data_IF_802670040803
#
_entry.id   IF_802670040803
#
_cell.length_a   1.000
_cell.length_b   1.000
_cell.length_c   1.000
_cell.angle_alpha   90.00
_cell.angle_beta   90.00
_cell.angle_gamma   90.00
#
_symmetry.space_group_name_H-M   'P 1'
#
loop_
_entity.id
_entity.type
_entity.pdbx_description
1 polymer ?
#
# COMPACT_ATOMS: atom_id res chain seq x y z
N UNK A 1 32.66 -23.38 -22.91
CA UNK A 1 31.51 -22.75 -23.59
C UNK A 1 30.26 -23.87 -21.94
N UNK A 2 29.88 -22.85 -21.17
CA UNK A 2 29.37 -23.86 -19.78
C UNK A 2 28.21 -24.72 -20.67
N UNK A 3 27.88 -25.62 -19.98
CA UNK A 3 26.50 -26.38 -21.09
C UNK A 3 25.34 -25.81 -20.38
N UNK A 4 24.29 -26.12 -21.60
CA UNK A 4 23.40 -25.11 -21.57
C UNK A 4 22.11 -25.94 -20.40
N UNK A 5 22.15 -26.59 -20.09
CA UNK A 5 21.55 -26.81 -18.55
C UNK A 5 22.36 -25.93 -17.73
N UNK A 6 23.52 -25.86 -17.44
CA UNK A 6 23.88 -24.76 -16.14
C UNK A 6 23.18 -23.02 -16.35
N UNK A 7 23.61 -23.23 -17.32
CA UNK A 7 22.64 -21.55 -18.16
C UNK A 7 21.48 -21.51 -17.80
N UNK A 8 20.56 -22.89 -17.38
CA UNK A 8 19.01 -22.75 -17.92
C UNK A 8 18.73 -22.72 -15.84
N UNK A 9 20.24 -23.72 -15.05
CA UNK A 9 19.85 -23.30 -13.63
C UNK A 9 20.24 -22.23 -12.78
N UNK A 10 20.98 -21.24 -14.04
CA UNK A 10 21.74 -19.67 -13.72
C UNK A 10 20.50 -19.19 -13.37
N UNK A 11 19.26 -19.41 -14.86
CA UNK A 11 18.61 -18.50 -15.60
C UNK A 11 17.16 -18.48 -13.82
N UNK A 12 16.77 -20.01 -13.80
CA UNK A 12 15.67 -20.11 -12.62
C UNK A 12 15.97 -19.70 -11.68
N UNK A 13 17.44 -19.89 -10.76
CA UNK A 13 18.01 -19.06 -9.30
C UNK A 13 17.74 -17.30 -9.91
N UNK A 14 17.90 -16.86 -10.72
CA UNK A 14 17.66 -15.53 -10.94
C UNK A 14 16.68 -15.28 -11.36
N UNK A 15 15.62 -15.65 -11.47
CA UNK A 15 14.30 -15.65 -11.56
C UNK A 15 13.38 -15.81 -10.75
N UNK A 16 14.07 -16.27 -9.82
CA UNK A 16 13.19 -16.94 -8.24
C UNK A 16 13.80 -16.12 -6.84
N UNK A 17 14.71 -15.16 -7.39
CA UNK A 17 15.29 -14.15 -6.87
C UNK A 17 14.69 -12.81 -7.01
N UNK A 18 14.75 -12.88 -8.13
CA UNK A 18 13.62 -10.88 -8.90
C UNK A 18 12.12 -11.80 -8.22
N UNK A 19 11.43 -12.34 -7.79
CA UNK A 19 10.27 -13.02 -7.62
C UNK A 19 10.19 -12.11 -6.29
N UNK A 20 11.04 -12.87 -5.39
CA UNK A 20 11.13 -12.69 -4.14
C UNK A 20 11.76 -10.82 -3.48
N UNK A 21 12.36 -10.90 -4.61
CA UNK A 21 12.71 -8.93 -4.30
C UNK A 21 12.11 -8.27 -4.10
N UNK A 22 10.66 -8.36 -5.77
CA UNK A 22 9.70 -7.54 -6.11
C UNK A 22 8.84 -7.83 -4.77
N UNK A 23 8.09 -9.36 -4.49
CA UNK A 23 7.16 -9.40 -3.45
C UNK A 23 7.81 -8.82 -2.02
N UNK A 24 8.76 -9.27 -1.35
CA UNK A 24 9.34 -8.77 -0.10
C UNK A 24 9.77 -7.37 0.46
N UNK A 25 10.17 -6.74 -1.12
CA UNK A 25 10.58 -5.01 -1.29
C UNK A 25 9.12 -4.77 -1.53
N UNK A 26 7.93 -4.97 -1.91
CA UNK A 26 6.90 -4.17 -2.04
C UNK A 26 6.42 -4.26 -0.86
N UNK A 27 6.13 -5.78 -0.10
CA UNK A 27 5.52 -6.27 1.02
C UNK A 27 6.02 -5.39 2.33
N UNK A 28 7.11 -5.25 2.69
CA UNK A 28 7.86 -4.67 3.89
C UNK A 28 7.54 -2.88 3.71
N UNK A 29 7.79 -2.13 2.23
CA UNK A 29 7.86 -1.16 2.24
C UNK A 29 6.64 -0.51 2.26
N UNK A 30 5.07 -1.33 2.18
CA UNK A 30 3.93 -0.84 2.09
C UNK A 30 3.52 -1.44 3.16
N UNK A 31 3.98 -2.28 4.05
CA UNK A 31 3.19 -2.52 5.11
C UNK A 31 3.98 -1.38 6.36
N UNK A 32 5.54 -0.57 6.14
CA UNK A 32 6.07 0.16 6.82
C UNK A 32 5.00 1.69 6.53
N UNK A 33 4.74 1.87 5.58
CA UNK A 33 4.23 3.51 5.19
C UNK A 33 2.69 2.99 5.63
N UNK A 34 2.22 1.67 5.36
CA UNK A 34 0.45 2.32 5.60
C UNK A 34 0.76 2.05 6.99
N UNK A 35 1.10 0.96 8.07
CA UNK A 35 1.27 0.96 9.61
C UNK A 35 -0.03 1.03 9.82
N UNK A 36 -0.50 -0.45 9.64
CA UNK A 36 -1.79 -0.94 9.90
C UNK A 36 -2.06 -0.37 11.55
N UNK A 37 -1.40 -0.80 12.76
CA UNK A 37 -1.65 -0.80 14.01
C UNK A 37 -1.58 0.74 14.56
N UNK A 38 -1.22 1.97 13.32
CA UNK A 38 -1.54 2.83 13.91
C UNK A 38 -2.65 3.47 13.60
N UNK A 39 -3.83 2.93 12.80
CA UNK A 39 -5.03 2.68 12.86
C UNK A 39 -6.06 2.50 13.22
N UNK A 40 -5.39 1.90 14.21
CA UNK A 40 -6.63 0.97 15.65
C UNK A 40 -7.63 2.73 16.30
N UNK A 41 -6.83 3.52 16.75
CA UNK A 41 -7.09 4.61 17.58
C UNK A 41 -8.39 5.58 16.54
N UNK A 42 -7.49 5.38 15.28
CA UNK A 42 -8.86 6.05 14.35
C UNK A 42 -10.07 5.19 13.96
N UNK A 43 -9.89 3.83 14.19
CA UNK A 43 -10.94 3.37 13.46
C UNK A 43 -11.93 3.06 14.59
N UNK A 44 -11.38 2.62 15.81
CA UNK A 44 -12.28 3.08 17.02
C UNK A 44 -13.45 4.22 17.47
N UNK A 45 -12.50 5.34 17.39
CA UNK A 45 -12.99 6.61 17.08
C UNK A 45 -14.40 6.58 16.53
N UNK A 46 -14.04 6.23 14.80
CA UNK A 46 -15.19 6.86 14.09
C UNK A 46 -16.11 5.80 14.34
N UNK A 47 -16.11 4.26 15.09
CA UNK A 47 -16.72 3.42 15.04
C UNK A 47 -17.45 3.57 16.83
N UNK A 48 -17.39 4.12 17.09
CA UNK A 48 -17.83 4.21 18.64
C UNK A 48 -19.41 4.36 18.21
N UNK A 49 -20.48 3.62 18.75
CA UNK A 49 -21.45 3.58 18.88
C UNK A 49 -22.16 2.99 17.83
N UNK A 50 -21.51 2.13 17.03
CA UNK A 50 -21.60 1.08 15.64
C UNK A 50 -21.94 -0.35 16.34
N UNK A 51 -22.69 -1.20 15.98
CA UNK A 51 -23.11 -2.26 16.56
C UNK A 51 -21.65 -3.81 15.89
N UNK A 52 -21.49 -4.12 16.29
CA UNK A 52 -20.63 -4.95 15.75
C UNK A 52 -20.31 -5.85 15.08
N UNK A 53 -21.33 -5.98 13.86
CA UNK A 53 -21.35 -6.11 12.41
C UNK A 53 -21.52 -5.28 11.18
N UNK A 54 -21.73 -3.86 11.90
CA UNK A 54 -21.54 -2.42 11.53
C UNK A 54 -20.09 -2.11 11.48
N UNK A 55 -19.22 -2.48 12.29
CA UNK A 55 -17.35 -2.49 12.68
C UNK A 55 -17.23 -3.34 11.60
N UNK A 56 -17.31 -4.55 11.73
CA UNK A 56 -17.19 -5.33 10.72
C UNK A 56 -17.29 -5.38 8.72
N UNK A 57 -18.41 -5.15 8.65
CA UNK A 57 -18.69 -4.55 7.33
C UNK A 57 -17.78 -3.07 6.95
N UNK A 58 -18.02 -2.14 8.08
CA UNK A 58 -16.66 -0.99 7.34
C UNK A 58 -15.31 -1.54 7.92
N UNK A 59 -14.42 -2.69 8.43
CA UNK A 59 -13.41 -3.11 8.18
C UNK A 59 -13.24 -3.49 6.76
N UNK A 60 -13.89 -4.46 6.29
CA UNK A 60 -14.21 -5.15 5.13
C UNK A 60 -13.92 -4.07 4.04
N UNK A 61 -15.16 -2.96 3.98
CA UNK A 61 -15.32 -1.81 2.68
C UNK A 61 -13.81 -0.95 2.66
N UNK A 62 -13.28 -1.08 4.13
CA UNK A 62 -11.88 -0.06 4.13
C UNK A 62 -10.66 -0.79 3.41
N UNK A 63 -10.53 -2.15 3.66
CA UNK A 63 -9.49 -3.06 2.98
C UNK A 63 -10.11 -3.29 1.93
N UNK A 64 -11.24 -3.37 1.41
CA UNK A 64 -11.61 -3.54 -0.47
C UNK A 64 -10.87 -2.46 -1.05
N UNK A 65 -11.52 -1.20 -0.44
CA UNK A 65 -11.29 0.13 -1.21
C UNK A 65 -9.57 0.46 -1.11
N UNK A 66 -9.20 0.02 -0.31
CA UNK A 66 -7.30 0.49 -0.01
C UNK A 66 -6.84 -0.30 -1.12
N UNK A 67 -7.15 -2.04 -1.33
CA UNK A 67 -6.62 -2.81 -1.67
C UNK A 67 -7.02 -2.39 -3.30
N UNK A 68 -7.95 -1.73 -3.64
CA UNK A 68 -8.80 -1.74 -5.14
C UNK A 68 -7.73 0.06 -5.47
N UNK A 69 -7.54 1.41 -4.38
CA UNK A 69 -6.81 2.11 -4.97
C UNK A 69 -5.23 1.80 -5.31
N UNK A 70 -4.61 0.95 -4.42
CA UNK A 70 -3.12 0.32 -4.46
C UNK A 70 -3.26 -0.56 -5.81
N UNK A 71 -4.09 -0.98 -5.87
CA UNK A 71 -3.93 -1.60 -7.50
C UNK A 71 -4.19 -1.13 -9.04
N UNK A 72 -5.24 0.31 -8.73
CA UNK A 72 -6.14 0.93 -9.45
C UNK A 72 -4.42 1.76 -9.73
N UNK A 73 -3.41 2.05 -8.66
CA UNK A 73 -2.23 3.19 -8.25
C UNK A 73 -1.00 2.47 -9.44
N UNK A 74 -1.32 0.86 -8.97
CA UNK A 74 0.20 0.02 -9.72
C UNK A 74 0.03 -0.18 -11.10
N UNK A 75 -1.49 -0.13 -11.93
CA UNK A 75 -1.48 -0.51 -13.06
C UNK A 75 -1.49 1.16 -13.91
N UNK A 76 -2.10 2.45 -13.08
CA UNK A 76 -1.95 3.37 -13.82
C UNK A 76 -0.96 4.24 -13.59
N UNK A 77 -0.02 4.21 -12.88
CA UNK A 77 1.27 4.80 -12.25
C UNK A 77 1.91 4.97 -13.15
N UNK A 78 2.56 4.16 -14.41
CA UNK A 78 3.42 4.06 -15.39
C UNK A 78 2.21 4.56 -16.95
N UNK A 79 1.72 4.75 -17.03
CA UNK A 79 0.41 5.43 -17.90
C UNK A 79 0.07 6.65 -17.28
N UNK A 80 -0.20 7.04 -16.38
CA UNK A 80 -0.13 8.55 -16.23
C UNK A 80 1.61 9.16 -16.23
N UNK A 81 2.32 8.62 -15.94
CA UNK A 81 3.80 9.32 -15.41
C UNK A 81 3.87 9.55 -17.50
N UNK A 82 3.80 8.62 -18.17
CA UNK A 82 4.23 8.39 -19.47
C UNK A 82 3.27 9.35 -20.02
N UNK A 83 2.20 9.54 -19.90
CA UNK A 83 0.90 10.77 -20.38
C UNK A 83 1.52 12.04 -20.24
N UNK A 84 1.86 12.21 -18.63
CA UNK A 84 1.88 13.62 -18.33
C UNK A 84 3.79 13.92 -18.82
N UNK A 85 4.23 13.01 -19.49
CA UNK A 85 5.95 13.01 -19.46
C UNK A 85 6.72 13.58 -18.36
N UNK A 86 6.30 12.51 -17.55
CA UNK A 86 7.15 12.89 -16.01
C UNK A 86 8.19 11.62 -16.40
N UNK A 87 9.55 12.04 -15.79
CA UNK A 87 10.32 11.25 -15.66
C UNK A 87 10.32 10.32 -14.25
N UNK A 88 10.57 8.78 -14.54
CA UNK A 88 10.89 7.82 -13.63
C UNK A 88 12.14 8.39 -12.17
N UNK A 89 12.83 9.18 -12.49
CA UNK A 89 13.73 9.51 -11.57
C UNK A 89 12.96 10.82 -10.76
N UNK A 90 12.49 11.16 -11.46
CA UNK A 90 11.66 13.12 -10.92
C UNK A 90 10.61 12.54 -9.87
N UNK A 91 9.80 11.10 -10.17
CA UNK A 91 8.91 10.21 -9.27
C UNK A 91 9.25 9.62 -8.11
N UNK A 92 10.59 9.17 -8.48
CA UNK A 92 11.44 9.03 -7.56
C UNK A 92 11.47 9.94 -5.79
N UNK A 93 12.16 10.54 -6.54
CA UNK A 93 12.52 11.99 -5.61
C UNK A 93 11.23 12.28 -5.07
N UNK A 94 10.51 12.56 -5.87
CA UNK A 94 8.95 13.32 -5.33
C UNK A 94 8.25 12.39 -4.31
N UNK A 95 8.88 11.11 -4.77
CA UNK A 95 7.71 9.79 -3.94
C UNK A 95 8.77 9.75 -2.38
N UNK A 96 10.12 9.51 -2.71
CA UNK A 96 11.33 9.55 -1.23
C UNK A 96 10.84 11.07 -0.39
N UNK A 97 10.26 12.27 -1.40
CA UNK A 97 10.30 13.78 -0.29
C UNK A 97 9.18 13.33 0.53
N UNK A 98 7.57 12.55 -0.47
CA UNK A 98 6.52 12.48 0.25
C UNK A 98 6.80 11.75 1.90
N UNK A 99 7.52 10.90 1.37
CA UNK A 99 7.64 9.43 2.44
C UNK A 99 8.40 10.46 3.83
N UNK A 100 9.77 10.77 3.39
CA UNK A 100 10.56 11.47 4.27
C UNK A 100 10.03 12.71 5.08
N UNK A 101 8.69 13.88 4.88
CA UNK A 101 7.74 14.33 5.04
C UNK A 101 7.01 13.61 5.76
N UNK A 102 6.07 12.64 5.66
CA UNK A 102 5.35 11.99 6.38
C UNK A 102 6.33 11.09 7.85
N UNK A 103 7.26 10.46 7.82
CA UNK A 103 7.94 9.83 8.66
C UNK A 103 8.71 11.30 9.49
N UNK A 104 8.74 12.31 8.80
CA UNK A 104 9.55 13.97 9.90
C UNK A 104 7.86 13.90 10.63
N UNK A 105 6.70 14.31 10.05
CA UNK A 105 5.62 14.56 10.71
C UNK A 105 5.48 13.19 11.91
N UNK A 106 5.94 12.16 11.50
CA UNK A 106 5.17 11.24 12.85
C UNK A 106 6.14 11.17 13.97
N UNK A 107 7.58 11.62 13.40
CA UNK A 107 8.38 11.80 14.73
C UNK A 107 7.98 13.10 15.17
N UNK A 108 7.79 14.10 14.74
CA UNK A 108 7.80 15.38 15.54
C UNK A 108 6.62 16.29 15.34
N UNK A 109 6.22 15.37 14.72
CA UNK A 109 4.36 16.38 14.60
C UNK A 109 3.97 15.76 15.71
N UNK A 110 3.87 16.53 16.82
CA UNK A 110 3.16 16.13 17.58
C UNK A 110 1.85 15.87 17.62
N UNK A 111 0.91 14.57 17.76
CA UNK A 111 -0.27 14.43 17.67
C UNK A 111 -1.48 15.35 18.38
N UNK A 112 -1.37 16.59 17.52
CA UNK A 112 -2.79 17.27 18.08
C UNK A 112 -4.11 16.72 17.83
N UNK A 113 -4.59 16.34 18.64
CA UNK A 113 -5.58 15.53 18.76
C UNK A 113 -7.05 16.25 18.07
N UNK A 114 -6.54 17.68 17.79
CA UNK A 114 -7.64 18.76 16.59
C UNK A 114 -7.09 18.57 15.03
N UNK A 115 -6.19 17.87 15.21
CA UNK A 115 -6.02 17.37 13.06
C UNK A 115 -6.33 16.63 12.74
N UNK A 116 -6.91 15.81 13.68
CA UNK A 116 -8.42 14.94 13.13
C UNK A 116 -8.81 15.31 12.26
N UNK A 117 -9.05 14.93 10.72
CA UNK A 117 -10.07 16.05 9.91
C UNK A 117 -11.37 15.82 10.93
N UNK A 118 -12.47 17.04 11.33
CA UNK A 118 -13.49 16.58 11.68
C UNK A 118 -14.28 16.15 11.03
N UNK A 119 -14.11 14.23 11.24
CA UNK A 119 -15.37 13.86 10.55
C UNK A 119 -16.77 14.22 11.14
N UNK A 120 -17.76 14.44 10.61
CA UNK A 120 -18.96 15.07 10.93
C UNK A 120 -19.30 13.16 11.68
N UNK A 121 -20.18 13.69 12.85
CA UNK A 121 -20.86 12.37 13.20
C UNK A 121 -21.41 11.43 12.79
N UNK A 122 -22.01 12.40 11.17
CA UNK A 122 -23.58 11.77 10.98
C UNK A 122 -23.24 11.15 9.56
N UNK A 123 -22.24 10.21 9.30
CA UNK A 123 -22.25 9.44 8.07
C UNK A 123 -21.99 7.76 8.53
N UNK A 124 -22.86 7.45 8.04
CA UNK A 124 -23.00 5.98 8.61
C UNK A 124 -22.25 5.23 7.68
N UNK A 125 -21.31 5.60 7.16
CA UNK A 125 -20.34 4.84 6.34
C UNK A 125 -19.09 5.54 6.32
N UNK A 126 -18.03 5.04 7.07
CA UNK A 126 -16.47 5.74 7.33
C UNK A 126 -15.22 4.73 6.25
N UNK A 127 -16.44 3.65 5.27
CA UNK A 127 -14.96 2.42 4.80
C UNK A 127 -14.41 3.13 4.20
N UNK A 128 -14.59 4.52 3.21
CA UNK A 128 -13.46 4.92 2.16
C UNK A 128 -13.20 6.10 2.19
N UNK A 129 -13.65 6.93 3.62
CA UNK A 129 -12.87 8.25 3.74
C UNK A 129 -13.80 8.10 5.37
N UNK A 130 -12.28 8.66 6.82
CA UNK A 130 -11.47 8.59 6.12
C UNK A 130 -10.35 6.95 6.29
N UNK A 131 -11.13 6.00 6.06
CA UNK A 131 -10.36 4.83 6.78
C UNK A 131 -9.52 4.35 5.62
N UNK A 132 -10.01 4.12 4.46
CA UNK A 132 -9.34 3.42 3.23
C UNK A 132 -8.09 4.70 2.72
N UNK A 133 -8.99 5.55 2.90
CA UNK A 133 -8.61 6.35 1.98
C UNK A 133 -8.64 7.81 2.91
N UNK A 134 -7.77 8.88 3.31
CA UNK A 134 -5.88 9.11 3.49
C UNK A 134 -4.96 7.54 4.53
N UNK A 135 -6.31 6.93 5.20
CA UNK A 135 -5.95 5.66 6.38
C UNK A 135 -4.83 4.68 5.69
N UNK A 136 -5.54 3.94 5.31
CA UNK A 136 -4.58 2.59 5.02
C UNK A 136 -3.95 3.20 3.50
N UNK A 137 -4.35 3.33 2.08
CA UNK A 137 -4.20 3.97 0.93
C UNK A 137 -4.00 5.35 1.22
N UNK A 138 -2.87 6.11 1.57
CA UNK A 138 -2.78 7.68 1.50
C UNK A 138 -1.91 7.77 0.84
N UNK A 139 -1.42 9.15 0.64
CA UNK A 139 -0.60 9.89 -0.52
C UNK A 139 1.15 9.14 -0.60
N UNK A 140 1.28 9.02 0.59
CA UNK A 140 2.72 8.16 0.53
C UNK A 140 2.74 6.56 0.49
N UNK A 141 1.78 6.10 0.82
CA UNK A 141 1.23 4.82 -0.28
C UNK A 141 0.86 4.56 -1.61
N UNK A 142 0.60 5.66 -1.93
CA UNK A 142 0.04 5.34 -3.46
C UNK A 142 1.31 5.74 -4.21
N UNK A 143 2.73 6.97 -3.64
CA UNK A 143 3.83 7.29 -4.44
C UNK A 143 4.86 6.17 -4.19
N UNK A 144 4.64 5.09 -3.55
CA UNK A 144 5.27 4.34 -3.50
C UNK A 144 5.29 2.99 -4.40
N UNK A 145 3.55 2.86 -4.45
CA UNK A 145 3.02 1.92 -5.47
C UNK A 145 3.15 2.42 -7.04
N UNK A 146 3.03 3.93 -7.06
CA UNK A 146 3.77 3.97 -8.48
C UNK A 146 4.72 4.05 -8.62
N UNK A 147 5.82 4.28 -7.54
CA UNK A 147 7.33 3.84 -7.93
C UNK A 147 7.47 2.36 -8.48
N UNK A 148 7.06 1.27 -8.01
CA UNK A 148 7.41 0.03 -8.24
C UNK A 148 6.79 -0.31 -9.33
N UNK A 149 5.43 0.39 -9.81
CA UNK A 149 5.27 0.75 -11.13
C UNK A 149 6.36 1.11 -12.73
N UNK A 150 6.73 1.89 -11.87
CA UNK A 150 7.77 2.84 -12.97
C UNK A 150 8.69 1.71 -13.07
N UNK A 151 9.49 0.89 -12.14
CA UNK A 151 10.49 -0.05 -11.82
C UNK A 151 9.85 -1.33 -13.07
N UNK A 152 8.79 -1.25 -12.36
CA UNK A 152 8.64 -2.60 -13.51
C UNK A 152 8.47 -2.31 -15.16
N UNK A 153 8.11 -1.18 -15.11
CA UNK A 153 7.96 -0.65 -16.74
C UNK A 153 9.16 -0.41 -17.79
N UNK A 154 10.42 -0.60 -16.55
CA UNK A 154 11.55 -0.66 -17.08
C UNK A 154 12.10 -1.69 -17.19
N UNK A 155 11.77 -3.09 -17.10
CA UNK A 155 12.14 -4.08 -17.36
C UNK A 155 11.96 -4.47 -18.93
N UNK A 156 13.01 -4.70 -19.25
CA UNK A 156 12.99 -5.17 -20.77
C UNK A 156 12.59 -6.18 -21.40
N UNK A 157 12.21 -7.26 -20.15
CA UNK A 157 11.89 -8.54 -20.81
C UNK A 157 10.56 -8.86 -20.61
N UNK A 158 9.32 -9.34 -21.37
CA UNK A 158 7.91 -9.03 -20.86
C UNK A 158 7.92 -9.96 -19.50
N UNK A 159 8.36 -11.29 -19.95
CA UNK A 159 7.85 -12.55 -18.80
C UNK A 159 8.41 -11.68 -17.41
N UNK A 160 9.54 -10.95 -17.35
CA UNK A 160 10.11 -10.74 -15.74
C UNK A 160 9.36 -9.25 -15.55
N UNK A 161 8.90 -8.56 -16.00
CA UNK A 161 7.76 -7.88 -16.22
C UNK A 161 6.17 -8.11 -15.53
N UNK A 162 6.10 -9.10 -16.20
CA UNK A 162 5.02 -9.64 -15.60
C UNK A 162 4.24 -10.42 -14.61
N UNK A 163 6.19 -11.24 -13.72
CA UNK A 163 6.01 -11.63 -13.10
C UNK A 163 6.15 -10.55 -11.77
N UNK A 164 6.98 -9.41 -12.20
CA UNK A 164 7.49 -8.15 -11.14
C UNK A 164 6.09 -7.31 -10.75
N UNK A 165 5.12 -7.59 -12.00
CA UNK A 165 3.45 -6.69 -11.86
C UNK A 165 3.03 -8.11 -10.83
N UNK A 166 3.04 -9.18 -10.97
CA UNK A 166 2.17 -10.15 -10.45
C UNK A 166 2.54 -10.13 -8.92
N UNK A 167 3.90 -10.19 -8.23
CA UNK A 167 4.77 -10.60 -7.15
C UNK A 167 3.62 -9.06 -6.26
N UNK A 168 4.10 -7.90 -7.33
CA UNK A 168 3.69 -6.77 -6.27
C UNK A 168 2.38 -7.09 -5.67
N UNK A 169 1.62 -7.21 -7.14
CA UNK A 169 0.12 -6.78 -6.79
C UNK A 169 -0.32 -8.44 -5.54
N UNK A 170 0.48 -9.04 -5.54
CA UNK A 170 -0.16 -10.14 -3.88
C UNK A 170 0.70 -9.50 -2.61
N UNK A 171 2.02 -8.56 -3.07
CA UNK A 171 2.22 -8.26 -1.80
C UNK A 171 1.77 -6.51 -1.03
N UNK A 172 0.44 -6.30 -2.34
CA UNK A 172 -0.79 -5.17 -2.07
C UNK A 172 -1.69 -6.34 -1.43
N UNK A 173 -1.83 -6.85 -1.65
CA UNK A 173 -3.31 -8.34 -1.44
C UNK A 173 -3.01 -8.21 0.13
N UNK A 174 -1.46 -8.97 0.19
CA UNK A 174 -1.25 -9.42 1.49
C UNK A 174 -1.41 -8.08 3.19
N UNK A 175 -0.57 -6.93 2.44
CA UNK A 175 -0.81 -5.67 2.91
C UNK A 175 -2.41 -4.95 3.41
N UNK A 176 -3.33 -5.15 2.62
CA UNK A 176 -4.49 -5.16 3.12
C UNK A 176 -5.00 -6.10 3.40
N UNK A 177 -4.99 -7.04 3.31
CA UNK A 177 -4.84 -8.39 4.03
C UNK A 177 -5.10 -8.72 5.74
N UNK A 178 -3.78 -7.98 5.95
CA UNK A 178 -2.89 -7.60 7.11
C UNK A 178 -3.56 -5.92 7.99
N UNK A 179 -3.73 -5.21 7.17
CA UNK A 179 -4.71 -4.06 7.30
C UNK A 179 -6.29 -4.27 7.87
N UNK A 180 -6.83 -5.61 7.09
CA UNK A 180 -8.08 -5.78 7.27
C UNK A 180 -8.23 -6.53 8.78
N UNK A 181 -7.01 -7.32 8.92
CA UNK A 181 -7.31 -8.25 10.19
C UNK A 181 -6.68 -7.48 10.94
N UNK A 182 -5.90 -6.27 11.20
CA UNK A 182 -5.65 -5.47 12.29
C UNK A 182 -6.89 -4.12 12.55
N UNK A 183 -7.55 -4.29 11.65
CA UNK A 183 -8.56 -3.25 11.51
C UNK A 183 -9.91 -4.28 12.72
N UNK A 184 -10.03 -5.27 11.85
CA UNK A 184 -10.79 -6.50 12.85
C UNK A 184 -10.37 -6.92 14.41
N UNK A 185 -9.20 -6.67 14.60
CA UNK A 185 -8.82 -7.26 16.01
C UNK A 185 -8.93 -6.30 16.61
N UNK A 186 -9.12 -5.05 16.49
CA UNK A 186 -8.99 -3.55 17.03
C UNK A 186 -10.62 -3.86 17.90
N UNK A 187 -11.53 -4.73 18.18
CA UNK A 187 -12.83 -5.28 19.15
C UNK A 187 -11.69 -5.56 20.64
N UNK A 188 -10.72 -6.16 20.09
CA UNK A 188 -10.39 -6.84 21.32
C UNK A 188 -9.70 -5.75 22.18
N UNK A 189 -9.26 -4.66 21.92
CA UNK A 189 -8.75 -3.58 22.65
C UNK A 189 -9.73 -2.65 22.95
N UNK A 190 -11.24 -2.19 23.06
CA UNK A 190 -12.21 -1.81 23.21
C UNK A 190 -13.06 -2.10 24.42
N UNK A 191 -12.68 -3.51 25.24
CA UNK A 191 -13.30 -3.93 26.20
C UNK A 191 -12.18 -2.90 27.07
#
# INVERSE_FOLDING_TARGET
APPLYALLFIGCDMLEALHLQYFFGALVSLIVITNPPTKIPLFVSLTVGMTREQRHQQANWAAIYSFLVMLVSLIAGNLLLTFFGISYSAMRIAGGLVVAMIGYQMLFGGQSPNNAPMVRRNKEDYSFFPIAMPGIAGPGTIAVVIGFSTEIAEISTKTEMVSAFVMTALAIAVTSFIAWLTLRSSEYCSE
#
